data_IF_905205670427
#
_entry.id   IF_905205670427
#
_cell.length_a   1.000
_cell.length_b   1.000
_cell.length_c   1.000
_cell.angle_alpha   90.00
_cell.angle_beta   90.00
_cell.angle_gamma   90.00
#
_symmetry.space_group_name_H-M   'P 1'
#
loop_
_entity.id
_entity.type
_entity.pdbx_description
1 polymer ?
#
# COMPACT_ATOMS: atom_id res chain seq x y z
N UNK A 1 29.44 -14.89 -13.50
CA UNK A 1 27.89 -14.37 -13.94
C UNK A 1 28.16 -13.28 -15.05
N UNK A 2 28.01 -13.01 -16.25
CA UNK A 2 28.01 -11.79 -16.96
C UNK A 2 27.28 -10.41 -16.57
N UNK A 3 27.48 -9.69 -16.84
CA UNK A 3 27.04 -7.81 -16.47
C UNK A 3 25.46 -8.36 -16.95
N UNK A 4 25.10 -9.17 -17.80
CA UNK A 4 23.88 -8.83 -18.48
C UNK A 4 23.03 -9.64 -17.88
N UNK A 5 23.36 -11.03 -17.21
CA UNK A 5 22.86 -11.86 -16.27
C UNK A 5 21.93 -10.97 -14.95
N UNK A 6 23.26 -10.31 -14.63
CA UNK A 6 23.21 -9.76 -13.36
C UNK A 6 22.08 -8.47 -13.48
N UNK A 7 22.05 -7.64 -14.26
CA UNK A 7 20.71 -6.60 -14.70
C UNK A 7 19.39 -7.16 -14.84
N UNK A 8 19.55 -8.35 -15.66
CA UNK A 8 18.12 -9.09 -15.34
C UNK A 8 17.24 -9.50 -14.10
N UNK A 9 18.25 -10.17 -13.30
CA UNK A 9 17.92 -10.51 -11.82
C UNK A 9 17.70 -9.41 -11.23
N UNK A 10 18.28 -8.01 -11.48
CA UNK A 10 18.30 -7.13 -10.33
C UNK A 10 16.39 -6.49 -10.82
N UNK A 11 16.40 -6.32 -12.45
CA UNK A 11 15.22 -6.01 -12.55
C UNK A 11 14.38 -6.72 -12.29
N UNK A 12 14.20 -8.39 -12.36
CA UNK A 12 13.27 -8.88 -11.74
C UNK A 12 12.89 -8.63 -10.07
N UNK A 13 13.66 -8.33 -8.94
CA UNK A 13 13.91 -8.15 -7.94
C UNK A 13 13.06 -6.52 -7.70
N UNK A 14 13.24 -5.86 -8.84
CA UNK A 14 13.07 -4.33 -8.11
C UNK A 14 11.40 -4.67 -8.45
N UNK A 15 10.83 -5.32 -9.43
CA UNK A 15 9.29 -5.38 -10.06
C UNK A 15 9.11 -6.14 -8.92
N UNK A 16 9.48 -7.26 -8.35
CA UNK A 16 8.81 -8.33 -7.00
C UNK A 16 8.71 -7.30 -6.07
N UNK A 17 9.56 -6.38 -5.98
CA UNK A 17 9.99 -5.80 -4.58
C UNK A 17 8.23 -4.45 -4.49
N UNK A 18 8.59 -3.82 -6.06
CA UNK A 18 7.13 -2.93 -6.12
C UNK A 18 5.78 -3.32 -5.80
N UNK A 19 5.79 -4.55 -6.64
CA UNK A 19 4.37 -4.99 -6.76
C UNK A 19 3.89 -5.78 -5.13
N UNK A 20 5.11 -6.32 -4.38
CA UNK A 20 4.80 -6.53 -3.20
C UNK A 20 4.51 -5.24 -2.30
N UNK A 21 5.34 -4.57 -2.08
CA UNK A 21 4.97 -3.12 -1.07
C UNK A 21 3.47 -2.72 -2.03
N UNK A 22 2.98 -2.19 -3.28
CA UNK A 22 1.67 -2.09 -3.41
C UNK A 22 0.82 -3.15 -3.24
N UNK A 23 0.56 -4.18 -2.97
CA UNK A 23 0.16 -5.48 -2.17
C UNK A 23 0.08 -4.65 -0.56
N UNK A 24 1.31 -4.54 0.19
CA UNK A 24 1.16 -4.44 1.34
C UNK A 24 0.02 -3.00 1.59
N UNK A 25 0.68 -1.70 0.61
CA UNK A 25 -0.13 -0.50 1.27
C UNK A 25 -1.57 -0.80 1.09
N UNK A 26 -2.39 -2.05 -0.13
CA UNK A 26 -3.64 -2.19 0.23
C UNK A 26 -4.17 -2.18 1.45
N UNK A 27 -3.25 -2.93 2.13
CA UNK A 27 -3.65 -3.56 3.60
C UNK A 27 -3.95 -3.25 4.73
N UNK A 28 -3.94 -1.66 4.58
CA UNK A 28 -4.29 -0.88 5.67
C UNK A 28 -5.54 -0.52 5.67
N UNK A 29 -6.54 -0.95 6.68
CA UNK A 29 -7.92 -0.85 7.13
C UNK A 29 -7.91 1.17 7.20
N UNK A 30 -7.13 1.92 7.76
CA UNK A 30 -7.21 3.17 7.35
C UNK A 30 -7.14 3.83 5.81
N UNK A 31 -7.88 4.39 5.57
CA UNK A 31 -8.06 5.01 3.91
C UNK A 31 -6.47 6.35 3.84
N UNK A 32 -6.12 6.69 4.73
CA UNK A 32 -5.00 7.82 4.69
C UNK A 32 -3.57 7.08 4.55
N UNK A 33 -3.85 5.92 5.38
CA UNK A 33 -2.10 5.02 5.60
C UNK A 33 -2.38 4.41 4.24
N UNK A 34 -3.74 3.64 3.63
CA UNK A 34 -3.27 2.93 2.40
C UNK A 34 -3.18 3.88 1.20
N UNK A 35 -3.50 5.13 0.99
CA UNK A 35 -2.97 5.74 -0.06
C UNK A 35 -2.14 6.74 -0.16
N UNK A 36 -1.45 6.94 0.89
CA UNK A 36 -0.25 7.73 1.40
C UNK A 36 0.92 6.40 0.94
N UNK A 37 0.50 5.20 1.53
CA UNK A 37 1.58 4.27 1.18
C UNK A 37 2.09 3.71 -0.03
N UNK A 38 0.77 3.71 -0.77
CA UNK A 38 0.52 3.64 -2.34
C UNK A 38 0.81 4.50 -3.13
N UNK A 39 0.67 5.76 -2.70
CA UNK A 39 1.30 7.04 -3.40
C UNK A 39 3.28 6.85 -3.81
N UNK A 40 3.57 7.01 -1.50
CA UNK A 40 4.77 7.17 -1.73
C UNK A 40 5.59 6.04 -2.54
N UNK A 41 5.43 5.10 -2.27
CA UNK A 41 5.87 3.79 -3.55
C UNK A 41 5.76 4.01 -4.77
N UNK A 42 4.63 4.58 -5.23
CA UNK A 42 4.20 5.03 -6.62
C UNK A 42 5.54 6.27 -6.91
N UNK A 43 5.70 6.90 -6.40
CA UNK A 43 6.41 8.12 -6.71
C UNK A 43 8.00 7.69 -5.87
N UNK A 44 7.96 7.05 -5.31
CA UNK A 44 9.98 6.37 -5.05
C UNK A 44 10.53 5.40 -5.91
N UNK A 45 9.56 4.65 -6.67
CA UNK A 45 9.96 3.88 -7.73
C UNK A 45 10.02 4.67 -9.05
N UNK A 46 8.98 5.98 -9.14
CA UNK A 46 9.61 6.69 -10.32
C UNK A 46 10.40 7.60 -10.46
N UNK A 47 10.66 8.26 -9.18
CA UNK A 47 12.10 9.20 -8.63
C UNK A 47 13.39 8.31 -8.98
N UNK A 48 13.70 6.67 -8.62
CA UNK A 48 14.69 6.61 -9.00
C UNK A 48 14.67 5.21 -10.07
N UNK A 49 13.93 5.41 -11.44
CA UNK A 49 14.00 4.99 -12.55
C UNK A 49 14.60 5.09 -13.29
N UNK A 50 15.41 5.23 -13.44
CA UNK A 50 16.93 5.61 -14.43
C UNK A 50 18.13 5.69 -13.93
N UNK A 51 18.00 5.25 -12.31
CA UNK A 51 19.32 5.02 -11.64
C UNK A 51 19.72 4.13 -12.18
N UNK A 52 21.33 4.24 -12.44
CA UNK A 52 22.41 3.59 -13.15
C UNK A 52 23.27 3.00 -12.62
N UNK A 53 23.94 4.08 -11.22
CA UNK A 53 24.76 3.06 -10.29
C UNK A 53 24.33 1.87 -9.28
N UNK A 54 24.87 0.50 -9.98
CA UNK A 54 24.83 -0.51 -9.38
C UNK A 54 24.75 -0.22 -7.75
N UNK A 55 25.60 0.22 -6.96
CA UNK A 55 25.81 0.84 -5.75
C UNK A 55 24.37 0.94 -4.52
N UNK A 56 23.94 2.16 -5.80
CA UNK A 56 22.84 2.91 -5.43
C UNK A 56 21.42 2.15 -5.60
N UNK A 57 21.51 1.38 -6.43
CA UNK A 57 20.22 0.30 -6.94
C UNK A 57 20.18 -0.48 -5.48
N UNK A 58 21.08 -0.98 -5.05
CA UNK A 58 21.28 -1.86 -3.91
C UNK A 58 20.75 -1.37 -3.04
N UNK A 59 21.33 -0.13 -2.42
CA UNK A 59 20.73 0.68 -1.67
C UNK A 59 19.42 0.74 -1.80
N UNK A 60 18.93 1.18 -2.50
CA UNK A 60 17.36 1.51 -2.68
C UNK A 60 16.83 0.02 -2.55
N UNK A 61 16.80 -1.10 -2.90
CA UNK A 61 16.39 -2.35 -2.95
C UNK A 61 16.55 -2.61 -1.36
N UNK A 62 17.37 -2.51 -0.41
CA UNK A 62 17.33 -2.98 0.74
C UNK A 62 16.27 -2.03 1.77
N UNK A 63 16.78 -0.13 1.39
CA UNK A 63 15.75 0.24 2.00
C UNK A 63 13.73 -0.14 1.24
N UNK A 64 13.60 -0.13 0.33
CA UNK A 64 12.53 -0.72 0.18
C UNK A 64 12.32 -2.27 0.88
N UNK A 65 13.44 -3.01 1.26
CA UNK A 65 13.12 -4.54 1.95
C UNK A 65 12.62 -3.96 3.21
N UNK A 66 13.86 -3.06 3.84
CA UNK A 66 13.35 -2.43 5.10
C UNK A 66 11.60 -2.05 5.28
N UNK A 67 11.43 -0.77 4.52
CA UNK A 67 10.27 -0.43 4.06
C UNK A 67 8.77 -1.59 4.54
N UNK A 68 8.90 -2.67 3.45
CA UNK A 68 8.34 -3.97 3.18
C UNK A 68 7.66 -4.38 4.34
N UNK A 69 8.87 -4.38 5.51
CA UNK A 69 8.70 -5.30 6.77
C UNK A 69 8.48 -4.02 7.41
N UNK A 70 8.71 -2.91 7.28
CA UNK A 70 7.82 -2.16 8.42
C UNK A 70 6.07 -1.96 8.07
N UNK A 71 5.93 -1.91 6.62
CA UNK A 71 4.33 -1.94 6.15
C UNK A 71 3.81 -2.93 6.81
N UNK A 72 4.55 -4.65 6.32
CA UNK A 72 3.65 -5.25 7.10
C UNK A 72 3.57 -5.58 8.33
N UNK A 73 4.25 -5.07 9.47
CA UNK A 73 4.12 -4.67 11.00
C UNK A 73 2.99 -3.47 11.17
N UNK A 74 3.09 -2.47 10.15
CA UNK A 74 2.35 -1.79 10.48
C UNK A 74 0.26 -1.95 10.08
N UNK A 75 0.33 -2.48 9.07
CA UNK A 75 -0.87 -3.71 8.80
C UNK A 75 -1.71 -4.09 9.66
N UNK A 76 -0.46 -5.14 10.33
CA UNK A 76 -1.59 -5.49 11.27
C UNK A 76 -1.48 -4.80 12.03
N UNK A 77 -0.92 -4.22 12.88
CA UNK A 77 -1.26 -3.02 13.88
C UNK A 77 -2.75 -2.07 13.79
N UNK A 78 -2.64 -2.00 12.14
CA UNK A 78 -4.02 -0.96 12.02
C UNK A 78 -4.76 -1.63 11.86
N UNK A 79 -5.08 -3.34 12.04
CA UNK A 79 -6.28 -4.02 12.14
C UNK A 79 -6.78 -4.56 13.33
N UNK A 80 -5.95 -3.90 14.64
CA UNK A 80 -6.44 -4.40 15.52
C UNK A 80 -6.89 -2.83 15.99
N UNK A 81 -6.19 -1.80 15.56
CA UNK A 81 -6.92 -0.85 16.14
C UNK A 81 -7.92 0.12 14.85
N UNK A 82 -8.69 -0.52 13.98
CA UNK A 82 -9.90 -0.34 13.34
C UNK A 82 -10.41 1.09 14.20
N UNK A 83 -10.17 1.87 13.33
CA UNK A 83 -11.06 3.53 13.50
C UNK A 83 -12.03 3.38 12.54
N UNK A 84 -13.56 4.14 12.67
CA UNK A 84 -14.34 4.24 12.00
C UNK A 84 -14.06 4.58 10.49
N UNK A 85 -14.47 4.30 9.69
CA UNK A 85 -14.45 4.61 8.06
C UNK A 85 -14.83 5.80 8.01
N UNK A 86 -13.83 6.75 7.43
CA UNK A 86 -14.00 8.20 6.97
C UNK A 86 -14.96 8.76 5.64
N UNK A 87 -15.57 10.33 5.97
CA UNK A 87 -16.51 10.36 5.57
C UNK A 87 -16.25 9.77 3.77
N UNK A 88 -14.86 10.62 3.33
CA UNK A 88 -14.39 10.16 1.81
C UNK A 88 -14.66 8.95 1.68
N UNK A 89 -14.18 7.68 2.37
CA UNK A 89 -14.51 6.78 1.81
C UNK A 89 -15.83 5.76 1.16
N UNK A 90 -16.92 6.73 1.32
CA UNK A 90 -18.45 7.01 0.76
C UNK A 90 -19.09 5.78 1.36
N UNK A 91 -19.22 5.93 2.62
CA UNK A 91 -20.49 5.26 3.12
C UNK A 91 -21.49 6.02 3.37
N UNK A 92 -22.84 5.75 3.91
CA UNK A 92 -23.70 6.94 3.93
C UNK A 92 -24.05 7.38 5.96
N UNK A 93 -23.47 5.92 6.35
CA UNK A 93 -23.09 5.53 7.66
C UNK A 93 -22.28 5.08 8.10
N UNK A 94 -21.22 6.13 9.11
CA UNK A 94 -20.42 4.95 10.17
C UNK A 94 -20.25 3.90 10.42
N UNK A 95 -21.05 2.99 9.83
CA UNK A 95 -21.15 1.81 10.89
C UNK A 95 -20.67 0.32 10.45
N UNK A 96 -20.00 -0.04 10.26
CA UNK A 96 -19.91 -1.43 9.62
C UNK A 96 -20.95 -2.71 9.95
N UNK A 97 -22.01 -2.77 9.62
CA UNK A 97 -22.99 -3.85 9.82
C UNK A 97 -22.60 -4.94 8.47
N UNK A 98 -22.13 -5.86 9.34
CA UNK A 98 -22.44 -7.35 8.63
C UNK A 98 -21.20 -7.38 7.67
N UNK A 99 -20.98 -8.84 7.20
CA UNK A 99 -19.37 -9.60 7.24
C UNK A 99 -20.10 -9.50 5.37
N UNK A 100 -20.88 -9.01 4.54
CA UNK A 100 -20.80 -9.55 3.79
C UNK A 100 -21.87 -8.40 2.54
N UNK A 101 -21.22 -7.66 1.68
CA UNK A 101 -21.66 -7.46 0.48
C UNK A 101 -23.08 -6.43 -0.13
N UNK A 102 -23.94 -6.35 1.18
CA UNK A 102 -25.03 -5.69 1.18
C UNK A 102 -25.22 -5.07 1.83
N UNK A 103 -25.39 -3.86 0.82
CA UNK A 103 -25.79 -1.82 1.64
C UNK A 103 -27.03 -1.77 1.64
N UNK A 104 -27.82 -2.05 2.75
CA UNK A 104 -29.37 -1.26 2.34
C UNK A 104 -28.83 -0.15 3.01
N UNK A 105 -29.64 0.86 2.45
CA UNK A 105 -29.88 2.16 2.19
C UNK A 105 -31.23 2.58 3.49
N UNK A 106 -30.60 2.64 4.72
CA UNK A 106 -32.16 3.11 5.47
C UNK A 106 -32.00 4.80 5.50
N UNK A 107 -33.13 5.31 4.47
CA UNK A 107 -33.32 6.63 4.13
C UNK A 107 -34.02 7.05 5.22
N UNK A 108 -33.56 7.47 6.84
CA UNK A 108 -34.34 8.93 7.50
C UNK A 108 -34.57 9.78 6.56
N UNK A 109 -36.16 9.74 6.10
CA UNK A 109 -36.74 10.91 5.57
C UNK A 109 -37.25 11.58 6.75
N UNK A 110 -36.80 12.70 7.14
CA UNK A 110 -37.46 13.91 7.63
C UNK A 110 -38.66 13.24 9.12
N UNK A 111 -38.25 14.32 9.99
CA UNK A 111 -39.32 14.49 10.72
C UNK A 111 -40.25 15.92 10.46
N UNK A 112 -41.51 15.67 10.24
CA UNK A 112 -42.04 17.13 10.32
C UNK A 112 -42.32 17.42 11.49
#
# INVERSE_FOLDING_TARGET
MSVPTMQRETAFQVRSLFRSLLRQSSQFSNYNFREYARRRTLDAFREHQKESEDRRIQELIQDGLQNLRMMKRQTVISQFYQLDRLVVEGQKTGKQTGTEGNIVRQKDTGWD
#
